data_IF_337848749328
#
_entry.id   IF_337848749328
#
_cell.length_a   1.000
_cell.length_b   1.000
_cell.length_c   1.000
_cell.angle_alpha   90.00
_cell.angle_beta   90.00
_cell.angle_gamma   90.00
#
_symmetry.space_group_name_H-M   'P 1'
#
loop_
_entity.id
_entity.type
_entity.pdbx_description
1 polymer ?
#
# COMPACT_ATOMS: atom_id res chain seq x y z
N UNK A 1 -16.68 8.13 7.51
CA UNK A 1 -15.77 7.21 7.92
C UNK A 1 -14.41 7.61 7.24
N UNK A 2 -13.19 7.57 8.00
CA UNK A 2 -11.96 8.04 7.50
C UNK A 2 -11.55 6.11 7.53
N UNK A 3 -10.73 5.76 6.40
CA UNK A 3 -10.26 4.68 6.12
C UNK A 3 -9.64 3.95 6.95
N UNK A 4 -8.35 5.12 7.69
CA UNK A 4 -7.51 5.10 8.85
C UNK A 4 -7.66 5.64 10.17
N UNK A 5 -8.03 4.81 10.94
CA UNK A 5 -8.94 5.34 12.62
C UNK A 5 -7.64 5.39 13.08
N UNK A 6 -6.04 5.12 12.60
CA UNK A 6 -4.91 5.07 14.08
C UNK A 6 -3.61 5.36 13.13
N UNK A 7 -3.13 6.37 12.85
CA UNK A 7 -1.58 5.98 12.18
C UNK A 7 -0.75 5.79 13.34
N UNK A 8 0.44 5.06 12.71
CA UNK A 8 1.30 5.09 13.87
C UNK A 8 2.86 5.11 12.84
N UNK A 9 3.49 5.76 13.08
CA UNK A 9 4.70 6.35 12.44
C UNK A 9 6.15 5.96 13.05
N UNK A 10 7.02 5.02 13.06
CA UNK A 10 8.50 4.18 13.34
C UNK A 10 9.18 4.61 12.50
N UNK A 11 10.71 4.25 13.04
CA UNK A 11 11.89 3.83 12.29
C UNK A 11 12.56 2.35 11.72
N UNK A 12 13.05 2.48 10.69
CA UNK A 12 13.40 1.13 10.37
C UNK A 12 13.65 0.06 11.61
N UNK A 13 14.71 1.10 12.12
CA UNK A 13 14.84 0.26 13.45
C UNK A 13 14.33 -0.08 14.77
N UNK A 14 13.01 0.72 14.69
CA UNK A 14 12.22 -0.02 15.67
C UNK A 14 10.96 -0.94 15.14
N UNK A 15 10.96 -0.89 14.05
CA UNK A 15 10.01 -2.34 13.44
C UNK A 15 9.78 -3.13 14.18
N UNK A 16 10.57 -4.07 14.51
CA UNK A 16 10.53 -4.87 15.57
C UNK A 16 9.49 -5.26 16.89
N UNK A 17 9.82 -3.71 17.35
CA UNK A 17 9.12 -3.84 18.73
C UNK A 17 8.11 -3.20 18.52
N UNK A 18 7.51 -2.27 17.23
CA UNK A 18 6.24 -1.66 16.82
C UNK A 18 5.69 -2.93 16.26
N UNK A 19 5.93 -4.19 15.22
CA UNK A 19 5.12 -5.28 15.41
C UNK A 19 4.43 -6.32 16.37
N UNK A 20 5.54 -6.52 17.61
CA UNK A 20 5.47 -7.14 18.54
C UNK A 20 3.88 -6.43 19.82
N UNK A 21 3.74 -5.18 19.75
CA UNK A 21 2.71 -4.53 20.18
C UNK A 21 1.92 -4.23 19.07
N UNK A 22 1.80 -4.03 17.68
CA UNK A 22 0.83 -4.51 17.04
C UNK A 22 0.54 -5.78 16.78
N UNK A 23 0.76 -6.67 16.82
CA UNK A 23 0.55 -8.61 17.01
C UNK A 23 -0.50 -8.25 18.19
N UNK A 24 -0.04 -7.64 19.50
CA UNK A 24 -0.41 -8.26 20.86
C UNK A 24 -1.72 -7.17 20.63
N UNK A 25 -1.76 -6.28 20.70
CA UNK A 25 -2.97 -5.28 20.71
C UNK A 25 -4.37 -6.23 19.53
N UNK A 26 -3.63 -6.19 18.38
CA UNK A 26 -4.34 -6.97 17.37
C UNK A 26 -5.31 -8.01 17.64
N UNK A 27 -4.56 -8.81 18.49
CA UNK A 27 -4.84 -10.58 19.08
C UNK A 27 -5.87 -9.87 20.37
N UNK A 28 -5.57 -9.36 21.21
CA UNK A 28 -6.87 -8.97 21.89
C UNK A 28 -7.68 -8.26 21.78
N UNK A 29 -7.82 -7.58 20.76
CA UNK A 29 -8.79 -6.59 20.31
C UNK A 29 -9.75 -7.20 18.80
N UNK A 30 -9.36 -8.47 18.45
CA UNK A 30 -9.61 -9.06 17.08
C UNK A 30 -11.12 -8.42 16.33
N UNK A 31 -11.93 -8.28 17.34
CA UNK A 31 -13.20 -7.90 17.49
C UNK A 31 -13.40 -5.85 16.60
N UNK A 32 -12.88 -5.62 17.22
CA UNK A 32 -12.51 -3.87 16.53
C UNK A 32 -12.02 -3.91 15.45
N UNK A 33 -11.15 -4.85 14.92
CA UNK A 33 -10.18 -4.95 13.51
C UNK A 33 -11.60 -5.52 12.55
N UNK A 34 -12.78 -5.50 12.85
CA UNK A 34 -13.67 -6.66 12.11
C UNK A 34 -13.90 -5.98 10.11
N UNK A 35 -13.37 -4.73 10.48
CA UNK A 35 -13.23 -4.52 8.44
C UNK A 35 -12.08 -5.09 8.12
N UNK A 36 -12.35 -5.88 7.18
CA UNK A 36 -10.81 -6.56 6.57
C UNK A 36 -10.55 -5.78 5.16
N UNK A 37 -10.99 -4.93 5.14
CA UNK A 37 -10.25 -4.30 3.76
C UNK A 37 -9.13 -2.95 4.39
N UNK A 38 -7.82 -3.01 4.08
CA UNK A 38 -7.18 -2.39 4.34
C UNK A 38 -7.34 -0.87 3.17
N UNK A 39 -6.74 -0.13 3.56
CA UNK A 39 -6.82 0.66 2.52
C UNK A 39 -5.69 0.31 1.09
N UNK A 40 -6.18 0.36 -0.07
CA UNK A 40 -6.14 -0.20 -1.28
C UNK A 40 -4.40 0.25 -1.95
N UNK A 41 -3.71 1.47 -1.22
CA UNK A 41 -2.33 1.60 -1.45
C UNK A 41 -1.33 1.15 -0.19
N UNK A 42 -1.65 1.09 0.92
CA UNK A 42 -0.93 0.19 1.74
C UNK A 42 -0.89 -1.33 1.46
N UNK A 43 0.61 -1.88 2.03
CA UNK A 43 0.87 -3.05 2.08
C UNK A 43 0.00 -4.11 2.94
N UNK A 44 -0.48 -4.60 3.22
CA UNK A 44 -0.54 -5.95 3.77
C UNK A 44 0.13 -6.43 4.89
N UNK A 45 0.02 -6.26 6.50
CA UNK A 45 1.29 -7.20 7.07
C UNK A 45 0.67 -8.38 7.85
N UNK A 46 2.01 -8.78 8.41
CA UNK A 46 1.58 -9.86 9.20
C UNK A 46 1.71 -10.22 10.36
N UNK A 47 1.95 -11.01 11.67
CA UNK A 47 2.20 -11.13 12.53
C UNK A 47 3.49 -11.74 12.82
N UNK A 48 3.58 -12.48 13.85
CA UNK A 48 5.15 -12.82 14.37
C UNK A 48 4.44 -14.48 13.86
N UNK A 49 3.39 -14.89 14.01
CA UNK A 49 2.90 -16.21 13.47
C UNK A 49 2.92 -16.67 12.27
N UNK A 50 3.28 -15.28 11.51
CA UNK A 50 3.04 -15.00 10.10
C UNK A 50 1.47 -15.18 9.29
N UNK A 51 0.49 -14.69 10.34
CA UNK A 51 -0.96 -14.63 9.56
C UNK A 51 -1.18 -13.57 10.07
N UNK A 52 -1.80 -12.88 9.03
CA UNK A 52 -2.46 -11.41 8.40
C UNK A 52 -3.39 -10.67 9.49
N UNK A 53 -2.43 -9.87 9.71
CA UNK A 53 -3.12 -8.66 10.78
C UNK A 53 -4.37 -8.03 9.81
N UNK A 54 -5.55 -8.05 10.39
CA UNK A 54 -6.76 -7.91 9.15
C UNK A 54 -6.96 -6.20 9.72
N UNK A 55 -6.88 -5.43 8.87
CA UNK A 55 -7.51 -4.14 9.02
C UNK A 55 -5.80 -3.19 9.25
N UNK A 56 -5.03 -4.18 9.30
CA UNK A 56 -3.63 -3.39 9.61
C UNK A 56 -2.89 -3.40 8.13
N UNK A 57 -2.26 -2.52 7.80
CA UNK A 57 -1.57 -1.80 6.55
C UNK A 57 -0.66 -1.13 6.82
N UNK A 58 0.36 -1.70 5.72
CA UNK A 58 2.22 -0.01 6.01
C UNK A 58 2.22 0.16 4.75
N UNK A 59 2.64 1.33 4.92
CA UNK A 59 3.21 2.43 4.20
C UNK A 59 4.56 3.00 4.03
N UNK A 60 5.04 3.15 3.51
CA UNK A 60 6.62 3.77 3.92
C UNK A 60 6.27 5.20 3.09
N UNK A 61 6.52 6.07 4.07
CA UNK A 61 6.91 7.64 3.42
C UNK A 61 7.81 7.59 2.54
N UNK A 62 7.31 8.52 1.44
CA UNK A 62 8.41 8.50 0.16
C UNK A 62 9.48 9.62 1.01
N UNK A 63 10.60 9.11 0.08
CA UNK A 63 12.17 10.52 0.33
C UNK A 63 12.05 11.83 -0.49
N UNK A 64 11.17 11.97 -0.55
CA UNK A 64 10.69 13.28 -1.38
C UNK A 64 10.40 14.67 -0.13
N UNK A 65 10.96 15.23 0.05
CA UNK A 65 10.89 16.73 0.52
C UNK A 65 9.29 17.17 0.51
N UNK A 66 8.59 16.92 1.43
CA UNK A 66 7.46 17.95 1.12
C UNK A 66 6.48 17.41 0.91
N UNK A 67 6.57 15.84 0.34
CA UNK A 67 5.42 15.01 0.15
C UNK A 67 5.40 13.89 1.01
N UNK A 68 3.98 13.08 1.53
CA UNK A 68 3.52 12.48 2.28
C UNK A 68 3.16 11.19 1.64
N UNK A 69 3.43 10.25 2.14
CA UNK A 69 2.58 8.70 1.81
C UNK A 69 1.19 8.84 0.55
N UNK A 70 0.35 10.04 1.32
CA UNK A 70 -0.91 10.17 0.30
C UNK A 70 -0.78 11.05 -1.01
N UNK A 71 0.15 11.76 -0.76
CA UNK A 71 0.85 12.71 -1.97
C UNK A 71 0.76 11.80 -3.04
N UNK A 72 1.43 11.08 -2.66
CA UNK A 72 2.40 10.09 -4.00
C UNK A 72 1.68 9.38 -4.70
N UNK A 73 0.79 8.59 -3.39
CA UNK A 73 -0.37 7.63 -3.93
C UNK A 73 -1.54 8.24 -4.57
N UNK A 74 -2.03 9.36 -4.69
CA UNK A 74 -2.85 10.01 -5.05
C UNK A 74 -2.81 10.47 -6.72
N UNK A 75 -0.90 11.01 -6.70
CA UNK A 75 -0.31 11.65 -7.69
C UNK A 75 -0.08 10.23 -8.74
N UNK A 76 -0.60 9.10 -8.26
CA UNK A 76 -0.16 7.86 -9.32
C UNK A 76 -1.76 7.14 -9.95
N UNK A 77 -2.80 7.63 -8.91
CA UNK A 77 -4.04 7.87 -9.06
C UNK A 77 -4.55 8.49 -10.30
N UNK A 78 -4.28 10.14 -9.90
CA UNK A 78 -4.20 11.54 -11.10
C UNK A 78 -3.68 11.07 -12.44
N UNK A 79 -2.25 10.39 -12.40
CA UNK A 79 -1.90 9.82 -13.45
C UNK A 79 -2.55 9.15 -14.31
N UNK A 80 -3.38 8.13 -13.91
CA UNK A 80 -4.14 7.12 -14.87
C UNK A 80 -5.25 7.51 -15.04
N UNK A 81 -6.41 9.16 -14.26
CA UNK A 81 -6.94 9.18 -14.85
C UNK A 81 -6.56 10.61 -16.01
N UNK A 82 -5.77 11.07 -15.90
CA UNK A 82 -4.92 12.01 -17.25
C UNK A 82 -4.75 11.37 -17.96
N UNK A 83 -4.42 9.97 -18.11
CA UNK A 83 -3.62 9.31 -19.37
C UNK A 83 -4.88 9.07 -20.15
N UNK A 84 -6.25 8.10 -19.39
CA UNK A 84 -7.71 7.87 -19.97
C UNK A 84 -8.20 9.46 -20.55
N UNK A 85 -8.15 10.39 -19.90
CA UNK A 85 -8.90 11.64 -20.37
C UNK A 85 -8.35 12.12 -21.83
N UNK A 86 -6.93 12.11 -21.77
CA UNK A 86 -5.60 12.43 -22.84
C UNK A 86 -5.76 11.37 -24.26
N UNK A 87 -6.50 10.38 -23.87
CA UNK A 87 -6.38 8.85 -25.00
C UNK A 87 -8.12 9.48 -25.14
N UNK A 88 -8.79 9.57 -24.58
CA UNK A 88 -10.50 9.88 -25.06
C UNK A 88 -11.12 8.79 -24.24
N UNK A 89 -10.74 8.42 -23.66
CA UNK A 89 -11.29 6.99 -22.95
C UNK A 89 -11.47 6.64 -21.63
N UNK A 90 -12.95 6.18 -21.02
CA UNK A 90 -13.12 6.11 -19.64
C UNK A 90 -12.62 4.92 -19.01
N UNK A 91 -11.99 5.24 -17.69
CA UNK A 91 -11.16 4.17 -17.03
C UNK A 91 -11.92 2.59 -17.60
N UNK A 92 -13.07 2.28 -17.43
CA UNK A 92 -14.18 1.08 -18.26
C UNK A 92 -13.49 0.60 -19.06
N UNK A 93 -13.11 1.19 -20.27
CA UNK A 93 -13.37 1.26 -21.49
C UNK A 93 -12.15 -0.23 -21.68
N UNK A 94 -12.80 -1.17 -22.21
CA UNK A 94 -11.80 -2.44 -22.60
C UNK A 94 -10.71 -2.40 -23.02
N UNK A 95 -10.34 -0.96 -23.57
CA UNK A 95 -9.43 -0.47 -24.89
C UNK A 95 -8.13 -0.31 -24.18
N UNK A 96 -8.85 0.66 -23.12
CA UNK A 96 -7.68 1.29 -21.57
C UNK A 96 -6.85 0.07 -21.33
N UNK A 97 -5.62 -0.01 -21.55
CA UNK A 97 -4.53 -0.76 -20.48
C UNK A 97 -3.98 0.13 -19.40
N UNK A 98 -5.20 0.09 -18.51
CA UNK A 98 -4.88 0.42 -16.82
C UNK A 98 -3.76 -0.12 -16.13
N UNK A 99 -3.48 -1.44 -16.55
CA UNK A 99 -2.37 -2.12 -15.77
C UNK A 99 -1.22 -1.67 -16.32
N UNK A 100 -1.15 -1.39 -17.53
CA UNK A 100 -0.02 -0.59 -17.73
C UNK A 100 0.11 0.70 -17.74
N UNK A 101 -0.51 1.51 -18.03
CA UNK A 101 -0.67 3.01 -17.08
C UNK A 101 -0.07 2.89 -15.88
N UNK A 102 -0.78 2.24 -14.44
CA UNK A 102 -0.72 2.13 -13.46
C UNK A 102 1.01 1.94 -13.47
N UNK A 103 1.42 0.89 -13.86
CA UNK A 103 2.88 0.20 -13.73
C UNK A 103 4.01 1.56 -14.37
N UNK A 104 3.14 2.18 -15.16
CA UNK A 104 3.89 3.55 -15.55
C UNK A 104 4.43 4.40 -14.22
N UNK A 105 3.04 4.65 -13.85
CA UNK A 105 2.78 6.18 -13.18
C UNK A 105 3.46 5.34 -11.97
N UNK A 106 3.34 4.11 -11.33
CA UNK A 106 4.63 3.68 -10.18
C UNK A 106 6.19 3.84 -10.71
N UNK A 107 6.58 3.23 -11.37
CA UNK A 107 7.69 3.69 -11.45
C UNK A 107 7.69 5.23 -12.07
N UNK A 108 6.91 6.18 -12.05
CA UNK A 108 7.54 7.36 -12.34
C UNK A 108 7.80 7.97 -11.10
N UNK A 109 6.92 7.43 -9.92
CA UNK A 109 6.76 7.98 -8.86
C UNK A 109 7.15 7.31 -7.37
N UNK A 110 8.04 5.93 -8.15
CA UNK A 110 9.12 5.03 -7.47
C UNK A 110 8.11 4.82 -6.31
N UNK A 111 7.03 3.88 -6.65
CA UNK A 111 6.11 3.18 -6.00
C UNK A 111 6.39 1.70 -6.32
N UNK A 112 6.63 0.77 -5.50
CA UNK A 112 5.94 -0.90 -5.78
C UNK A 112 5.20 -1.05 -6.28
N UNK A 113 4.72 -1.18 -7.49
CA UNK A 113 3.28 -1.40 -8.57
C UNK A 113 2.92 -2.88 -7.76
N UNK A 114 3.65 -4.02 -7.31
CA UNK A 114 3.62 -4.89 -6.66
C UNK A 114 3.10 -5.11 -5.28
N UNK A 115 3.52 -4.10 -4.82
CA UNK A 115 3.26 -3.69 -3.25
C UNK A 115 3.43 -2.18 -2.92
N UNK A 116 2.47 -1.75 -3.19
CA UNK A 116 2.17 -0.09 -3.14
C UNK A 116 2.15 0.35 -2.18
N UNK A 117 2.52 -0.11 -1.17
CA UNK A 117 2.83 0.50 0.73
C UNK A 117 4.73 0.43 0.23
N UNK A 118 4.95 0.46 -0.02
CA UNK A 118 6.93 0.11 -0.35
C UNK A 118 7.12 1.17 -1.31
N UNK A 119 8.42 1.91 -1.41
CA UNK A 119 9.00 2.41 -2.80
C UNK A 119 9.91 1.23 -3.15
N UNK A 120 9.83 1.42 -5.00
CA UNK A 120 10.20 0.69 -5.36
C UNK A 120 12.26 0.32 -5.64
N UNK A 121 12.71 1.44 -5.13
CA UNK A 121 14.09 1.53 -4.69
C UNK A 121 14.34 2.39 -3.32
N UNK A 122 15.29 1.83 -3.09
CA UNK A 122 15.60 2.77 -2.29
C UNK A 122 14.90 2.64 -0.87
N UNK A 123 14.31 1.17 -0.57
CA UNK A 123 13.06 1.76 0.63
C UNK A 123 14.22 1.35 1.93
N UNK A 124 13.96 1.93 2.53
CA UNK A 124 14.50 2.01 4.18
C UNK A 124 13.86 0.75 4.86
N UNK A 125 12.83 0.10 4.46
CA UNK A 125 12.00 -0.99 4.98
C UNK A 125 12.16 -2.58 4.50
N UNK A 126 13.09 -2.77 3.67
CA UNK A 126 13.66 -4.20 3.22
C UNK A 126 13.45 -4.85 4.15
N UNK A 127 13.83 -4.71 5.26
CA UNK A 127 14.09 -6.38 6.14
C UNK A 127 12.52 -6.59 6.78
N UNK A 128 12.23 -5.16 6.75
CA UNK A 128 10.20 -5.21 7.19
C UNK A 128 9.48 -5.71 6.33
N UNK A 129 9.72 -5.77 4.99
CA UNK A 129 8.92 -6.18 3.83
C UNK A 129 9.48 -7.70 3.97
N UNK A 130 10.33 -8.09 3.78
CA UNK A 130 10.87 -9.13 3.98
C UNK A 130 10.35 -10.29 5.13
N UNK A 131 10.48 -9.64 6.44
CA UNK A 131 9.76 -10.36 7.93
C UNK A 131 7.86 -10.14 7.90
N UNK A 132 7.56 -9.14 7.26
CA UNK A 132 6.47 -8.68 8.05
C UNK A 132 5.39 -8.58 6.95
N UNK A 133 5.52 -8.53 5.28
CA UNK A 133 4.69 -8.33 4.63
C UNK A 133 4.32 -10.08 3.98
N UNK A 134 3.21 -10.32 3.83
CA UNK A 134 3.14 -11.74 2.90
C UNK A 134 3.33 -11.54 1.74
N UNK A 135 4.52 -12.79 1.05
CA UNK A 135 5.15 -13.01 0.34
C UNK A 135 3.84 -13.49 -0.90
N UNK A 136 3.50 -12.04 -2.03
CA UNK A 136 2.47 -12.50 -2.77
C UNK A 136 3.07 -12.93 -3.76
N UNK A 137 2.36 -14.23 -4.34
CA UNK A 137 2.78 -15.03 -4.93
C UNK A 137 2.70 -14.66 -6.51
N UNK A 138 1.23 -14.04 -6.51
CA UNK A 138 0.81 -13.24 -7.89
C UNK A 138 0.29 -12.12 -8.13
N UNK A 139 0.75 -11.08 -8.52
CA UNK A 139 0.16 -9.31 -9.10
C UNK A 139 -1.58 -9.83 -9.22
N UNK A 140 -1.93 -9.11 -7.65
CA UNK A 140 -3.83 -8.74 -8.03
C UNK A 140 -3.73 -7.56 -9.20
N UNK A 141 -4.22 -8.23 -10.47
CA UNK A 141 -4.76 -7.46 -11.57
C UNK A 141 -5.79 -5.89 -10.37
N UNK A 142 -5.27 -4.81 -10.88
CA UNK A 142 -6.10 -3.05 -10.33
C UNK A 142 -7.16 -4.23 -9.96
N UNK A 143 -8.54 -4.02 -9.74
CA UNK A 143 -10.07 -3.60 -10.04
C UNK A 143 -10.07 -3.01 -9.33
N UNK A 144 -10.21 -1.24 -10.27
CA UNK A 144 -11.26 -0.48 -10.41
C UNK A 144 -12.32 -0.55 -9.85
N UNK A 145 -13.36 -0.14 -8.67
CA UNK A 145 -15.12 -0.60 -8.62
C UNK A 145 -15.03 0.55 -9.55
N UNK A 146 -16.49 -0.18 -10.93
CA UNK A 146 -17.42 0.69 -11.11
C UNK A 146 -18.46 1.45 -10.46
#
# INVERSE_FOLDING_TARGET
>A
NRADQMLLYFAPKDADAVMRVVSKVHGANISSFANPETAKFVSPVVGSDNKALRGVGFGEDPKVSGKSFGDIRSAVLAHIYRTAEEQGVELNDPAFDIQTVYEQACRDYNVDSGSPGYSANNSQFEDFRHKYTPQVVTPKKLKLAA
#
